data_IF_183708989844
#
_entry.id   IF_183708989844
#
_cell.length_a   1.000
_cell.length_b   1.000
_cell.length_c   1.000
_cell.angle_alpha   90.00
_cell.angle_beta   90.00
_cell.angle_gamma   90.00
#
_symmetry.space_group_name_H-M   'P 1'
#
loop_
_entity.id
_entity.type
_entity.pdbx_description
1 polymer ?
#
# COMPACT_ATOMS: atom_id res chain seq x y z
N UNK A 1 33.95 10.08 2.93
CA UNK A 1 35.18 9.32 2.17
C UNK A 1 35.04 10.77 1.17
N UNK A 2 36.34 10.58 0.88
CA UNK A 2 36.85 11.35 -0.37
C UNK A 2 36.28 10.84 -1.58
N UNK A 3 35.42 11.57 -2.30
CA UNK A 3 34.85 11.37 -3.87
C UNK A 3 36.25 11.13 -4.66
N UNK A 4 36.83 9.80 -5.37
CA UNK A 4 37.51 9.20 -6.00
C UNK A 4 37.43 10.36 -7.60
N UNK A 5 38.31 10.76 -8.11
CA UNK A 5 38.06 11.51 -9.40
C UNK A 5 37.93 10.63 -10.71
N UNK A 6 37.84 10.85 -11.65
CA UNK A 6 37.21 9.85 -12.31
C UNK A 6 38.02 8.86 -13.21
N UNK A 7 39.47 8.79 -13.00
CA UNK A 7 40.74 7.96 -13.50
C UNK A 7 40.66 7.07 -12.14
N UNK A 8 40.44 7.15 -10.74
CA UNK A 8 40.61 6.02 -9.96
C UNK A 8 39.43 5.81 -10.19
N UNK A 9 38.22 6.00 -10.04
CA UNK A 9 37.21 5.34 -10.02
C UNK A 9 37.06 4.15 -11.26
N UNK A 10 37.03 4.84 -12.43
CA UNK A 10 37.31 3.96 -13.58
C UNK A 10 38.20 2.97 -13.55
N UNK A 11 39.51 3.51 -12.72
CA UNK A 11 40.42 2.35 -12.60
C UNK A 11 40.08 1.04 -11.86
N UNK A 12 39.12 2.10 -10.33
CA UNK A 12 38.53 0.58 -9.07
C UNK A 12 37.63 -0.34 -9.95
N UNK A 13 36.82 0.50 -11.06
CA UNK A 13 35.61 -0.68 -11.86
C UNK A 13 36.51 -1.82 -12.19
N UNK A 14 37.54 -1.34 -12.77
CA UNK A 14 38.13 -2.61 -13.31
C UNK A 14 39.03 -3.02 -12.87
N UNK A 15 39.60 -2.67 -12.02
CA UNK A 15 40.56 -3.76 -11.39
C UNK A 15 39.96 -4.58 -9.55
N UNK A 16 39.11 -3.86 -9.39
CA UNK A 16 38.38 -4.71 -8.20
C UNK A 16 36.61 -4.02 -7.88
N UNK A 17 36.03 -4.77 -9.12
CA UNK A 17 34.59 -4.70 -9.00
C UNK A 17 33.82 -4.61 -7.49
N UNK A 18 34.52 -5.70 -6.42
CA UNK A 18 33.91 -5.37 -5.22
C UNK A 18 33.74 -4.31 -4.54
N UNK A 19 35.63 -3.96 -4.51
CA UNK A 19 35.29 -2.42 -3.90
C UNK A 19 35.10 -1.08 -4.55
N UNK A 20 34.69 -1.19 -6.07
CA UNK A 20 34.20 -0.12 -7.17
C UNK A 20 32.35 -0.14 -6.44
N UNK A 21 31.79 -1.57 -6.00
CA UNK A 21 30.74 -1.93 -5.71
C UNK A 21 30.44 -1.24 -3.96
N UNK A 22 31.27 -1.49 -2.81
CA UNK A 22 31.41 -1.11 -1.80
C UNK A 22 31.45 0.71 -2.05
N UNK A 23 32.12 1.49 -2.60
CA UNK A 23 33.06 2.37 -2.80
C UNK A 23 31.08 3.44 -3.56
N UNK A 24 30.45 2.27 -4.19
CA UNK A 24 29.39 3.27 -4.73
C UNK A 24 28.16 3.36 -3.58
N UNK A 25 28.17 2.21 -3.21
CA UNK A 25 27.20 1.70 -2.14
C UNK A 25 27.62 3.19 -1.02
N UNK A 26 28.53 3.18 -0.85
CA UNK A 26 29.09 4.16 0.35
C UNK A 26 28.73 5.64 0.02
N UNK A 27 29.44 5.98 -1.56
CA UNK A 27 28.48 7.32 -1.98
C UNK A 27 26.82 7.68 -1.82
N UNK A 28 26.37 7.02 -2.48
CA UNK A 28 24.94 6.30 -2.33
C UNK A 28 23.86 6.73 -0.43
N UNK A 29 24.55 6.00 0.25
CA UNK A 29 24.50 6.77 1.76
C UNK A 29 24.96 7.71 1.32
N UNK A 30 25.89 8.44 1.65
CA UNK A 30 26.58 9.87 2.00
C UNK A 30 25.68 10.69 1.31
N UNK A 31 24.97 10.57 0.15
CA UNK A 31 23.86 11.28 -0.80
C UNK A 31 22.82 11.21 0.49
N UNK A 32 22.17 10.26 0.73
CA UNK A 32 21.20 10.00 1.32
C UNK A 32 21.18 10.80 2.71
N UNK A 33 21.97 10.87 3.46
CA UNK A 33 21.91 11.31 4.71
C UNK A 33 22.38 13.00 4.46
N UNK A 34 23.21 13.31 3.46
CA UNK A 34 23.12 14.72 3.00
C UNK A 34 21.75 15.29 2.95
N UNK A 35 21.16 14.70 1.99
CA UNK A 35 19.63 14.81 1.73
C UNK A 35 18.57 14.57 2.72
N UNK A 36 18.30 13.99 3.57
CA UNK A 36 18.37 13.58 4.46
C UNK A 36 18.37 14.81 5.73
N UNK A 37 19.95 15.19 6.03
CA UNK A 37 19.79 16.50 6.60
C UNK A 37 19.21 17.49 6.27
N UNK A 38 19.76 17.98 4.71
CA UNK A 38 18.11 18.90 4.38
C UNK A 38 17.05 19.31 4.46
N UNK A 39 16.39 18.14 4.22
CA UNK A 39 15.12 18.08 4.15
C UNK A 39 14.40 17.91 5.53
N UNK A 40 15.26 17.14 6.78
CA UNK A 40 14.40 17.76 8.42
C UNK A 40 14.97 19.21 8.44
N UNK A 41 15.92 19.49 7.96
CA UNK A 41 15.84 21.32 8.30
C UNK A 41 15.06 22.18 7.24
N UNK A 42 14.43 21.87 6.33
CA UNK A 42 13.43 22.32 5.34
C UNK A 42 11.69 22.05 5.72
N UNK A 43 11.83 21.70 6.87
CA UNK A 43 10.21 21.78 7.23
C UNK A 43 9.04 20.93 6.44
N UNK A 44 9.50 20.21 5.70
CA UNK A 44 8.82 19.26 4.76
C UNK A 44 7.42 18.85 5.34
N UNK A 45 7.40 18.40 6.60
CA UNK A 45 6.21 17.84 8.23
C UNK A 45 5.04 19.33 7.74
N UNK A 46 4.03 18.85 8.32
CA UNK A 46 3.00 19.43 8.95
C UNK A 46 2.79 20.15 10.16
N UNK A 47 2.59 20.75 10.67
CA UNK A 47 2.35 21.21 12.51
C UNK A 47 1.11 20.86 12.61
N UNK A 48 0.84 19.60 13.12
CA UNK A 48 -0.67 18.88 12.84
C UNK A 48 -1.66 19.99 14.21
N UNK A 49 -0.83 20.94 14.82
CA UNK A 49 -2.17 21.64 15.65
C UNK A 49 -2.50 22.99 14.96
N UNK A 50 -2.06 23.66 13.77
CA UNK A 50 -1.92 24.70 12.79
C UNK A 50 -2.99 24.06 11.81
N UNK A 51 -2.28 22.68 11.33
CA UNK A 51 -3.10 22.04 10.03
C UNK A 51 -4.52 21.79 10.76
N UNK A 52 -4.61 21.22 11.58
CA UNK A 52 -6.14 21.21 12.43
C UNK A 52 -6.91 22.29 12.75
N UNK A 53 -6.33 23.28 13.17
CA UNK A 53 -7.20 24.48 13.12
C UNK A 53 -7.16 25.29 11.94
N UNK A 54 -6.30 25.07 11.11
CA UNK A 54 -6.71 25.90 9.70
C UNK A 54 -7.57 24.96 9.22
N UNK A 55 -8.06 23.78 8.95
CA UNK A 55 -8.79 22.91 8.65
C UNK A 55 -10.40 22.86 9.20
N UNK A 56 -10.64 23.31 10.73
CA UNK A 56 -11.71 23.49 11.49
C UNK A 56 -12.53 25.00 10.79
N UNK A 57 -10.90 25.66 10.73
CA UNK A 57 -11.47 27.10 10.29
C UNK A 57 -12.14 27.53 8.90
N UNK A 58 -11.37 26.11 7.99
CA UNK A 58 -12.21 26.40 6.83
C UNK A 58 -13.40 25.74 6.14
N UNK A 59 -13.53 24.63 6.96
CA UNK A 59 -14.60 23.55 6.80
C UNK A 59 -14.33 22.71 5.80
N UNK A 60 -13.39 22.94 5.12
CA UNK A 60 -13.00 21.57 4.03
C UNK A 60 -11.39 21.69 3.93
N UNK A 61 -10.53 20.49 3.55
CA UNK A 61 -9.34 20.98 3.39
C UNK A 61 -8.89 20.00 2.32
N UNK A 62 -8.25 20.22 0.88
CA UNK A 62 -7.66 20.08 -0.37
C UNK A 62 -6.30 19.01 -0.04
N UNK A 63 -6.04 17.92 0.13
CA UNK A 63 -4.91 16.62 -0.11
C UNK A 63 -4.77 16.33 -0.89
N UNK A 64 -3.83 16.56 -1.51
CA UNK A 64 -3.02 15.37 -2.54
C UNK A 64 -2.31 14.37 -2.79
N UNK A 65 -2.56 12.94 -3.53
CA UNK A 65 -2.00 12.01 -3.40
C UNK A 65 -1.59 11.34 -5.00
N UNK A 66 -0.51 10.57 -5.24
CA UNK A 66 -0.15 9.98 -6.49
C UNK A 66 0.08 8.85 -6.15
N UNK A 67 0.14 8.24 -4.96
CA UNK A 67 0.62 6.45 -5.29
C UNK A 67 -0.29 5.66 -6.13
N UNK A 68 0.10 4.19 -5.58
CA UNK A 68 -0.66 3.30 -6.34
C UNK A 68 -2.07 3.75 -5.56
N UNK A 69 -3.11 2.60 -6.30
CA UNK A 69 -4.32 2.30 -5.07
C UNK A 69 -4.34 1.78 -3.81
N UNK A 70 -2.69 1.09 -3.53
CA UNK A 70 -2.96 0.72 -2.26
C UNK A 70 -2.61 1.85 -1.06
N UNK A 71 -1.00 2.48 -2.05
CA UNK A 71 -0.70 3.50 -1.22
C UNK A 71 -1.76 4.81 -0.61
N UNK A 72 -2.85 4.94 -1.91
CA UNK A 72 -4.25 5.85 -1.37
C UNK A 72 -5.24 5.35 -0.26
N UNK A 73 -5.49 4.12 -0.43
CA UNK A 73 -5.84 3.06 0.68
C UNK A 73 -5.12 3.59 1.92
N UNK A 74 -4.07 3.23 1.86
CA UNK A 74 -3.00 3.58 3.06
C UNK A 74 -3.12 5.27 3.74
N UNK A 75 -3.46 5.70 3.33
CA UNK A 75 -3.62 7.29 3.94
C UNK A 75 -4.89 7.47 4.37
N UNK A 76 -6.31 6.70 3.90
CA UNK A 76 -7.31 6.85 4.73
C UNK A 76 -7.39 6.91 5.91
N UNK A 77 -6.18 6.37 6.85
CA UNK A 77 -6.87 6.27 8.42
C UNK A 77 -6.76 8.06 9.14
N UNK A 78 -5.22 8.06 8.20
CA UNK A 78 -4.85 9.70 8.73
C UNK A 78 -5.88 10.65 8.38
N UNK A 79 -6.34 10.69 6.75
CA UNK A 79 -7.34 11.37 6.61
C UNK A 79 -8.61 11.37 7.63
N UNK A 80 -8.95 10.15 7.95
CA UNK A 80 -10.43 9.63 8.91
C UNK A 80 -9.91 10.50 10.08
N UNK A 81 -9.17 10.56 10.68
CA UNK A 81 -8.24 11.23 11.86
C UNK A 81 -8.10 12.59 12.08
N UNK A 82 -7.80 12.95 10.52
CA UNK A 82 -7.85 14.43 10.17
C UNK A 82 -9.12 15.03 10.87
N UNK A 83 -10.18 14.70 9.48
CA UNK A 83 -11.65 14.58 9.67
C UNK A 83 -12.33 15.07 11.01
N UNK A 84 -12.16 13.62 12.07
CA UNK A 84 -12.32 12.83 13.40
C UNK A 84 -11.85 14.54 13.91
N UNK A 85 -10.66 14.86 14.10
CA UNK A 85 -10.39 16.05 15.15
C UNK A 85 -10.50 17.67 14.56
N UNK A 86 -11.05 17.79 12.85
CA UNK A 86 -11.28 19.34 12.63
C UNK A 86 -12.66 19.95 12.34
N UNK A 87 -13.22 18.62 12.28
CA UNK A 87 -15.19 18.46 11.39
C UNK A 87 -14.89 19.10 10.22
N UNK A 88 -13.59 19.24 9.64
CA UNK A 88 -13.74 19.07 7.96
C UNK A 88 -14.04 18.38 7.10
N UNK A 89 -14.28 18.80 5.98
CA UNK A 89 -14.83 17.73 4.73
C UNK A 89 -13.51 17.31 4.16
N UNK A 90 -13.08 16.49 3.90
CA UNK A 90 -11.60 15.91 2.96
C UNK A 90 -12.48 15.88 1.69
N UNK A 91 -11.26 16.88 0.89
CA UNK A 91 -10.84 16.39 -0.53
C UNK A 91 -9.87 15.50 -0.90
N UNK A 92 -9.98 14.65 -1.85
CA UNK A 92 -9.11 13.94 -1.76
C UNK A 92 -8.28 14.15 -3.75
N UNK A 93 -7.44 14.47 -3.95
CA UNK A 93 -7.06 14.98 -5.18
C UNK A 93 -5.87 14.02 -5.89
N UNK A 94 -6.21 13.21 -6.65
CA UNK A 94 -5.24 12.00 -7.26
C UNK A 94 -4.39 13.03 -8.41
N UNK A 95 -3.31 13.05 -8.23
CA UNK A 95 -2.10 13.22 -9.14
C UNK A 95 -1.60 12.23 -10.00
N UNK A 96 -2.16 11.78 -11.14
CA UNK A 96 -1.92 11.09 -12.11
C UNK A 96 -0.37 11.15 -12.49
N UNK A 97 -0.08 10.24 -13.54
CA UNK A 97 0.93 9.88 -14.54
C UNK A 97 2.66 9.93 -13.49
N UNK A 98 2.85 10.12 -12.30
CA UNK A 98 4.06 10.12 -11.66
C UNK A 98 4.75 8.80 -11.94
N UNK A 99 5.35 8.84 -12.63
CA UNK A 99 6.60 7.63 -13.27
C UNK A 99 6.90 6.34 -11.88
N UNK A 100 6.93 5.33 -12.29
CA UNK A 100 7.35 4.75 -11.11
C UNK A 100 8.27 4.11 -11.40
N UNK A 101 9.27 4.01 -10.62
CA UNK A 101 10.80 3.41 -10.16
C UNK A 101 10.63 2.29 -10.11
N UNK A 102 11.01 0.85 -10.72
CA UNK A 102 10.57 0.09 -10.83
C UNK A 102 11.98 -1.28 -10.89
N UNK A 103 12.54 -1.87 -10.54
CA UNK A 103 13.20 -3.07 -10.42
C UNK A 103 12.89 -3.86 -12.84
N UNK A 104 13.83 -3.81 -13.31
CA UNK A 104 13.75 -4.05 -14.36
C UNK A 104 12.82 -5.71 -14.51
N UNK A 105 12.80 -6.17 -13.51
CA UNK A 105 12.71 -7.59 -13.78
C UNK A 105 11.42 -7.73 -13.60
N UNK A 106 10.05 -6.78 -12.98
CA UNK A 106 8.89 -6.51 -12.61
C UNK A 106 8.28 -5.78 -13.76
N UNK A 107 6.95 -6.21 -13.76
CA UNK A 107 6.24 -5.55 -14.86
C UNK A 107 5.33 -4.60 -13.68
N UNK A 108 4.58 -3.32 -14.01
CA UNK A 108 3.51 -2.99 -13.19
C UNK A 108 2.19 -2.95 -14.29
N UNK A 109 1.16 -3.89 -13.48
CA UNK A 109 0.06 -3.65 -14.53
C UNK A 109 -0.16 -2.76 -15.44
N UNK A 110 0.11 -1.10 -14.68
CA UNK A 110 -0.50 -0.09 -15.47
C UNK A 110 0.79 0.83 -15.90
N UNK A 111 2.05 0.01 -16.54
CA UNK A 111 3.38 0.13 -17.21
C UNK A 111 3.94 0.55 -16.59
N UNK A 112 4.07 2.25 -16.83
CA UNK A 112 5.20 2.82 -16.09
C UNK A 112 4.77 4.47 -15.50
N UNK A 113 3.73 3.88 -14.81
CA UNK A 113 3.07 5.01 -13.93
C UNK A 113 2.42 4.27 -12.62
N UNK A 114 2.56 5.61 -11.65
CA UNK A 114 1.80 4.81 -10.37
C UNK A 114 0.43 4.59 -10.49
N UNK A 115 -0.52 5.86 -10.78
CA UNK A 115 -1.67 5.48 -11.18
C UNK A 115 -1.76 6.70 -12.06
N UNK A 116 -3.08 5.60 -13.07
CA UNK A 116 -3.65 6.38 -14.11
C UNK A 116 -5.51 6.44 -14.18
N UNK A 117 -5.52 7.53 -15.59
CA UNK A 117 -6.99 7.59 -15.33
C UNK A 117 -8.59 6.31 -15.08
N UNK A 118 -7.52 5.62 -15.80
CA UNK A 118 -8.67 3.75 -15.14
C UNK A 118 -8.88 4.18 -13.99
N UNK A 119 -7.65 4.15 -13.33
CA UNK A 119 -7.56 3.36 -12.11
C UNK A 119 -8.23 4.07 -10.73
N UNK A 120 -7.93 5.57 -11.09
CA UNK A 120 -8.98 6.63 -11.35
C UNK A 120 -9.76 6.67 -10.78
N UNK A 121 -10.54 6.18 -11.85
CA UNK A 121 -11.96 5.94 -11.86
C UNK A 121 -12.61 4.87 -11.44
N UNK A 122 -11.75 4.15 -11.71
CA UNK A 122 -12.35 2.56 -10.51
C UNK A 122 -12.00 2.98 -8.99
N UNK A 123 -11.54 3.58 -8.37
CA UNK A 123 -11.15 3.70 -6.88
C UNK A 123 -11.72 5.10 -6.64
N UNK A 124 -12.18 6.40 -7.43
CA UNK A 124 -12.80 7.33 -6.83
C UNK A 124 -14.60 7.25 -6.33
N UNK A 125 -15.17 6.48 -6.37
CA UNK A 125 -16.35 5.69 -6.26
C UNK A 125 -16.35 5.26 -4.66
N UNK A 126 -15.38 4.54 -4.52
CA UNK A 126 -15.05 3.54 -3.30
C UNK A 126 -14.53 4.77 -2.38
N UNK A 127 -14.00 5.64 -2.41
CA UNK A 127 -13.18 6.79 -1.50
C UNK A 127 -14.36 7.72 -1.76
N UNK A 128 -15.15 8.02 -2.26
CA UNK A 128 -16.04 9.24 -2.17
C UNK A 128 -17.22 8.54 -1.10
N UNK A 129 -17.35 7.21 -1.41
CA UNK A 129 -18.42 6.71 -0.46
C UNK A 129 -18.22 6.66 1.19
N UNK A 130 -16.70 7.16 1.28
CA UNK A 130 -16.44 7.10 3.11
C UNK A 130 -17.11 8.32 3.52
N UNK A 131 -17.32 8.27 5.03
CA UNK A 131 -18.19 9.51 5.79
C UNK A 131 -17.43 10.87 6.28
N UNK A 132 -16.05 10.81 5.46
CA UNK A 132 -15.13 11.42 5.69
C UNK A 132 -14.60 12.07 4.69
N UNK A 133 -15.01 11.96 3.50
CA UNK A 133 -14.73 12.29 2.34
C UNK A 133 -15.55 12.82 1.75
N UNK A 134 -15.62 14.35 1.07
CA UNK A 134 -16.86 14.75 0.39
C UNK A 134 -16.40 14.90 -1.41
N UNK A 135 -14.70 14.51 -1.55
CA UNK A 135 -14.52 14.41 -2.81
C UNK A 135 -13.37 13.53 -3.29
N UNK A 136 -13.13 12.76 -4.26
CA UNK A 136 -11.95 12.39 -4.64
C UNK A 136 -11.86 11.97 -6.41
N UNK A 137 -11.22 13.31 -6.79
CA UNK A 137 -11.24 13.22 -8.33
C UNK A 137 -9.51 13.66 -8.32
N UNK A 138 -9.61 13.72 -9.71
CA UNK A 138 -8.44 13.71 -10.55
C UNK A 138 -7.69 15.51 -10.45
N UNK A 139 -6.84 15.82 -9.65
CA UNK A 139 -6.20 17.09 -9.52
C UNK A 139 -6.50 18.28 -10.89
N UNK A 140 -6.59 18.98 -10.53
CA UNK A 140 -6.66 19.77 -11.98
C UNK A 140 -6.44 21.25 -11.66
N UNK A 141 -5.06 21.52 -10.77
CA UNK A 141 -4.89 22.28 -10.59
C UNK A 141 -4.95 23.26 -8.97
N UNK A 142 -5.54 23.00 -8.66
CA UNK A 142 -6.38 23.10 -6.97
C UNK A 142 -5.20 23.94 -6.12
N UNK A 143 -5.64 25.04 -5.21
CA UNK A 143 -4.46 24.93 -3.92
C UNK A 143 -4.66 23.90 -3.42
N UNK A 144 -3.64 23.09 -3.05
CA UNK A 144 -3.38 22.17 -2.01
C UNK A 144 -3.36 22.49 -0.81
N UNK A 145 -3.82 21.88 0.47
CA UNK A 145 -3.89 22.12 2.00
C UNK A 145 -2.08 21.45 2.59
N UNK A 146 -2.55 19.73 1.91
CA UNK A 146 -2.03 18.73 2.46
C UNK A 146 -1.40 18.46 0.96
N UNK A 147 0.09 18.33 0.62
CA UNK A 147 1.10 16.86 -0.38
C UNK A 147 0.83 15.86 0.61
N UNK A 148 0.37 14.73 0.36
CA UNK A 148 0.44 13.46 1.02
C UNK A 148 1.82 13.04 0.03
N UNK A 149 1.94 13.56 -1.08
CA UNK A 149 3.19 12.82 -2.29
C UNK A 149 4.61 13.23 -0.95
N UNK A 150 4.58 13.87 0.13
CA UNK A 150 6.07 13.91 0.41
C UNK A 150 6.13 12.79 1.33
N UNK A 151 5.75 12.35 1.63
CA UNK A 151 5.70 10.86 2.58
C UNK A 151 6.83 10.08 2.01
N UNK A 152 6.84 10.30 0.58
CA UNK A 152 8.04 9.58 -0.28
C UNK A 152 9.02 10.13 -0.41
N UNK A 153 9.56 11.22 0.79
CA UNK A 153 11.11 11.51 1.05
C UNK A 153 11.68 10.41 1.67
N UNK A 154 13.53 11.13 1.36
CA UNK A 154 14.17 9.92 2.57
C UNK A 154 14.17 10.06 3.48
N UNK A 155 13.35 10.63 4.54
CA UNK A 155 12.95 11.07 5.91
C UNK A 155 12.52 10.00 6.20
N UNK A 156 10.95 9.40 5.53
CA UNK A 156 10.64 7.93 5.78
C UNK A 156 10.64 6.91 5.04
N UNK A 157 11.30 5.79 6.01
CA UNK A 157 11.73 4.48 5.53
C UNK A 157 10.23 3.79 5.23
N UNK A 158 10.46 3.79 3.83
CA UNK A 158 9.28 3.10 2.71
C UNK A 158 9.32 1.71 2.56
N UNK A 159 10.46 0.92 3.17
CA UNK A 159 10.94 -0.57 3.27
C UNK A 159 10.06 -1.55 4.16
N UNK A 160 10.47 -0.83 5.74
CA UNK A 160 9.70 -0.87 6.48
C UNK A 160 8.68 0.01 7.81
N UNK A 161 8.19 -1.24 8.83
CA UNK A 161 7.48 -0.45 9.69
C UNK A 161 6.13 -0.61 8.66
N UNK A 162 4.83 0.25 9.52
CA UNK A 162 3.67 0.09 8.73
C UNK A 162 3.17 1.67 8.02
N UNK A 163 3.06 0.85 6.57
CA UNK A 163 2.95 1.91 5.45
C UNK A 163 1.63 3.25 5.66
N UNK A 164 0.38 2.15 6.99
CA UNK A 164 -0.44 3.41 7.15
C UNK A 164 -0.33 4.05 8.22
N UNK A 165 1.04 3.91 8.32
CA UNK A 165 1.65 5.75 9.42
C UNK A 165 2.30 6.52 8.54
N UNK A 166 2.34 6.37 7.10
CA UNK A 166 3.45 7.33 6.42
C UNK A 166 2.96 8.59 6.56
N UNK A 167 1.50 8.69 6.12
CA UNK A 167 0.90 9.74 5.87
C UNK A 167 0.97 10.69 7.53
N UNK A 168 1.05 9.74 8.49
CA UNK A 168 1.31 10.41 9.95
C UNK A 168 2.33 10.78 10.17
N UNK A 169 3.58 9.98 9.75
CA UNK A 169 4.93 10.83 10.22
C UNK A 169 5.07 12.39 9.44
N UNK A 170 4.33 12.21 8.22
CA UNK A 170 3.85 13.46 7.92
C UNK A 170 3.39 14.71 8.08
N UNK A 171 2.43 14.45 8.90
CA UNK A 171 1.34 15.21 9.24
C UNK A 171 1.07 15.70 10.72
N UNK A 172 1.99 14.76 11.83
CA UNK A 172 1.72 14.27 12.97
C UNK A 172 0.70 13.99 13.14
N UNK A 173 -0.52 13.49 12.09
CA UNK A 173 -1.35 13.04 12.94
C UNK A 173 -1.80 11.42 12.87
N UNK A 174 -2.09 11.13 14.09
CA UNK A 174 -1.97 10.15 14.59
C UNK A 174 -3.39 8.79 14.75
N UNK A 175 -3.51 7.89 13.83
CA UNK A 175 -4.55 7.30 13.72
C UNK A 175 -4.99 5.89 14.57
N UNK A 176 -5.76 5.58 15.27
CA UNK A 176 -6.09 4.49 15.55
C UNK A 176 -6.02 3.38 14.22
N UNK A 177 -5.14 1.97 14.09
CA UNK A 177 -4.94 1.62 13.27
C UNK A 177 -5.94 0.26 13.48
N UNK A 178 -6.33 0.03 14.30
CA UNK A 178 -7.34 -1.18 14.75
C UNK A 178 -8.40 -1.45 14.61
N UNK A 179 -9.38 0.23 14.08
CA UNK A 179 -10.58 0.06 13.79
C UNK A 179 -10.53 0.05 11.99
N UNK A 180 -11.76 0.13 11.20
CA UNK A 180 -12.42 0.09 9.95
C UNK A 180 -12.14 1.64 9.86
N UNK A 181 -11.12 1.96 8.08
CA UNK A 181 -11.44 2.89 8.18
C UNK A 181 -11.19 2.96 6.01
N UNK A 182 -12.20 2.46 6.27
CA UNK A 182 -12.89 1.83 5.04
C UNK A 182 -14.71 1.16 5.13
N UNK A 183 -15.45 1.80 4.46
CA UNK A 183 -17.05 1.05 4.63
C UNK A 183 -17.54 0.95 3.49
N UNK A 184 -18.08 -0.52 3.64
CA UNK A 184 -18.94 -0.90 2.09
C UNK A 184 -19.91 -1.76 2.86
N UNK A 185 -21.16 -1.63 1.83
CA UNK A 185 -21.74 -3.08 1.89
C UNK A 185 -20.92 -4.27 1.24
N UNK A 186 -21.61 -5.58 2.18
CA UNK A 186 -20.94 -6.67 1.96
C UNK A 186 -21.32 -7.41 1.52
N UNK A 187 -20.87 -8.21 0.44
CA UNK A 187 -21.52 -9.32 -0.70
C UNK A 187 -21.45 -10.49 -0.09
N UNK A 188 -22.74 -11.02 0.87
CA UNK A 188 -22.64 -12.05 1.48
C UNK A 188 -22.83 -13.47 0.55
N UNK A 189 -22.65 -13.18 -1.08
CA UNK A 189 -22.58 -14.79 -1.69
C UNK A 189 -21.20 -14.88 -1.62
N UNK A 190 -20.25 -14.91 -0.82
CA UNK A 190 -18.89 -14.68 -0.37
C UNK A 190 -19.00 -15.17 1.45
N UNK A 191 -20.10 -15.32 1.94
CA UNK A 191 -19.46 -15.47 3.45
C UNK A 191 -18.80 -16.72 4.05
N UNK A 192 -18.86 -17.76 3.00
CA UNK A 192 -17.94 -18.74 3.60
C UNK A 192 -17.58 -19.18 2.48
N UNK A 193 -16.63 -17.81 1.57
CA UNK A 193 -15.76 -18.24 0.36
C UNK A 193 -14.08 -17.79 1.22
N UNK A 194 -13.36 -18.20 0.79
CA UNK A 194 -11.89 -17.69 0.76
C UNK A 194 -11.86 -16.72 -0.27
N UNK A 195 -11.43 -15.48 -0.32
CA UNK A 195 -10.62 -14.95 -0.84
C UNK A 195 -9.46 -14.64 -1.40
N UNK A 196 -8.80 -14.68 -2.32
CA UNK A 196 -7.10 -14.80 -2.42
C UNK A 196 -6.76 -13.43 -3.40
N UNK A 197 -5.31 -13.04 -3.50
CA UNK A 197 -5.34 -12.30 -4.36
C UNK A 197 -3.53 -12.29 -3.83
N UNK A 198 -2.65 -12.37 -4.88
CA UNK A 198 -1.02 -12.44 -4.89
C UNK A 198 -0.65 -12.27 -5.86
N UNK A 199 -0.21 -10.60 -5.42
CA UNK A 199 0.68 -10.00 -6.66
C UNK A 199 2.07 -10.48 -7.23
N UNK A 200 2.76 -10.21 -8.22
CA UNK A 200 3.34 -10.49 -8.79
C UNK A 200 4.90 -10.11 -7.79
N UNK A 201 4.56 -9.09 -6.74
CA UNK A 201 5.42 -8.31 -6.24
C UNK A 201 5.49 -8.50 -4.72
N UNK A 202 6.20 -8.34 -4.39
CA UNK A 202 6.70 -8.70 -2.49
C UNK A 202 5.80 -10.39 -2.54
N UNK A 203 6.51 -11.21 -2.91
CA UNK A 203 6.25 -12.43 -3.09
C UNK A 203 6.87 -13.06 -1.77
N UNK A 204 6.82 -13.88 -0.84
CA UNK A 204 7.69 -15.33 -0.61
C UNK A 204 7.55 -15.91 -1.54
N UNK A 205 8.45 -16.47 -1.96
CA UNK A 205 8.91 -17.76 -2.92
C UNK A 205 9.26 -19.09 -2.29
N UNK A 206 9.16 -19.02 -1.06
CA UNK A 206 9.51 -20.26 -0.19
C UNK A 206 7.97 -20.80 0.17
N UNK A 207 6.72 -20.07 0.24
CA UNK A 207 5.61 -20.42 0.37
C UNK A 207 5.08 -21.38 -0.86
N UNK A 208 4.59 -22.46 -0.29
CA UNK A 208 3.56 -23.23 -1.41
C UNK A 208 1.97 -23.15 -0.91
N UNK A 209 1.50 -22.35 -1.79
CA UNK A 209 -0.20 -22.27 -1.43
C UNK A 209 -1.09 -23.95 -1.96
N UNK A 210 -0.29 -24.87 -1.88
CA UNK A 210 -1.23 -26.18 -2.64
C UNK A 210 -2.02 -26.75 -1.75
N UNK A 211 -1.73 -26.74 -0.16
CA UNK A 211 -2.60 -27.06 0.79
C UNK A 211 -4.32 -26.30 0.88
N UNK A 212 -4.26 -25.30 0.01
CA UNK A 212 -5.69 -24.50 -0.11
C UNK A 212 -6.12 -25.48 -1.30
N UNK A 213 -5.79 -26.66 -1.95
CA UNK A 213 -6.60 -27.79 -2.77
C UNK A 213 -7.63 -28.13 -1.64
N UNK A 214 -7.48 -28.51 -0.39
CA UNK A 214 -8.29 -29.00 0.65
C UNK A 214 -9.38 -28.46 0.87
N UNK A 215 -9.63 -26.83 0.66
CA UNK A 215 -10.53 -25.80 0.58
C UNK A 215 -11.50 -25.40 -0.42
N UNK A 216 -12.93 -26.12 -0.79
CA UNK A 216 -13.24 -26.39 -1.68
C UNK A 216 -13.93 -24.64 -1.96
N UNK A 217 -14.38 -24.11 -0.85
CA UNK A 217 -14.97 -22.56 -1.54
C UNK A 217 -13.68 -21.10 -1.68
N UNK A 218 -13.06 -21.02 -2.63
CA UNK A 218 -12.03 -20.19 -2.60
C UNK A 218 -12.10 -19.83 -4.17
N UNK A 219 -11.76 -17.81 -4.04
CA UNK A 219 -12.11 -17.58 -5.59
C UNK A 219 -10.84 -16.77 -5.65
N UNK A 220 -10.10 -16.30 -6.50
CA UNK A 220 -8.63 -15.39 -6.61
C UNK A 220 -10.00 -14.03 -7.41
N UNK A 221 -9.56 -12.81 -6.90
CA UNK A 221 -8.83 -11.05 -7.27
C UNK A 221 -7.87 -11.12 -7.73
N UNK A 222 -8.00 -10.27 -9.18
CA UNK A 222 -6.23 -9.70 -9.49
C UNK A 222 -6.60 -9.79 -10.89
N UNK A 223 -5.19 -9.20 -11.35
CA UNK A 223 -5.06 -9.54 -13.25
C UNK A 223 -5.07 -10.73 -13.54
N UNK A 224 -4.82 -11.29 -14.68
CA UNK A 224 -4.85 -12.55 -15.32
C UNK A 224 -3.52 -13.19 -15.26
N UNK A 225 -2.26 -12.63 -14.85
CA UNK A 225 -1.15 -12.81 -15.03
C UNK A 225 -1.09 -13.57 -13.35
N UNK A 226 -1.46 -12.53 -13.05
CA UNK A 226 -1.47 -13.22 -11.42
C UNK A 226 -2.88 -14.85 -10.62
N UNK A 227 -3.61 -14.44 -11.38
CA UNK A 227 -4.25 -15.56 -11.95
C UNK A 227 -3.69 -16.76 -12.20
N UNK A 228 -3.38 -16.85 -13.34
CA UNK A 228 -3.05 -17.70 -14.06
C UNK A 228 -1.70 -18.11 -13.13
N UNK A 229 -0.91 -17.38 -12.84
CA UNK A 229 0.22 -17.86 -11.96
C UNK A 229 -0.12 -18.86 -10.38
N UNK A 230 -1.52 -18.19 -9.86
CA UNK A 230 -2.05 -19.20 -8.52
C UNK A 230 -2.40 -20.47 -9.10
N UNK A 231 -3.27 -20.38 -10.30
CA UNK A 231 -3.94 -21.60 -10.69
C UNK A 231 -2.82 -22.77 -10.88
N UNK A 232 -1.48 -22.40 -11.46
CA UNK A 232 -0.79 -23.38 -11.56
C UNK A 232 -0.72 -24.15 -10.01
N UNK A 233 -0.83 -23.99 -8.96
CA UNK A 233 -1.06 -24.69 -7.36
C UNK A 233 -2.45 -25.08 -7.26
N UNK A 234 -3.30 -24.07 -7.68
CA UNK A 234 -5.00 -24.52 -7.33
C UNK A 234 -5.76 -24.67 -8.57
N UNK A 235 -5.78 -25.87 -8.92
CA UNK A 235 -6.18 -26.07 -10.60
C UNK A 235 -8.21 -25.54 -10.38
N UNK A 236 -8.33 -25.73 -9.55
CA UNK A 236 -9.85 -25.52 -8.89
C UNK A 236 -10.34 -24.32 -8.41
N UNK A 237 -9.04 -23.15 -8.54
CA UNK A 237 -9.28 -21.91 -8.12
C UNK A 237 -10.47 -20.87 -9.66
N UNK A 238 -11.01 -20.59 -9.44
CA UNK A 238 -12.39 -19.76 -9.75
C UNK A 238 -11.82 -18.04 -9.70
N UNK A 239 -11.87 -17.33 -11.32
CA UNK A 239 -11.71 -16.41 -10.75
C UNK A 239 -12.41 -15.06 -10.85
N UNK A 240 -12.99 -14.02 -9.82
CA UNK A 240 -13.75 -12.93 -10.15
C UNK A 240 -13.12 -12.11 -10.81
N UNK A 241 -13.79 -11.64 -11.84
CA UNK A 241 -13.38 -10.63 -12.88
C UNK A 241 -14.05 -9.12 -12.09
N UNK A 242 -13.45 -8.06 -11.61
CA UNK A 242 -13.64 -6.68 -11.00
C UNK A 242 -14.08 -6.36 -12.28
N UNK A 243 -15.59 -5.02 -11.75
CA UNK A 243 -15.49 -3.79 -12.62
C UNK A 243 -14.73 -2.69 -11.97
N UNK A 244 -14.75 -2.60 -10.98
CA UNK A 244 -14.69 -1.20 -9.81
C UNK A 244 -14.01 -1.70 -8.48
N UNK A 245 -13.37 -0.87 -8.25
CA UNK A 245 -13.04 -1.03 -6.85
C UNK A 245 -14.07 -1.14 -5.81
N UNK A 246 -15.43 -0.91 -5.76
CA UNK A 246 -16.11 -0.81 -4.89
C UNK A 246 -17.18 -2.21 -5.06
N UNK A 247 -16.56 -2.97 -5.92
CA UNK A 247 -17.58 -4.27 -6.16
C UNK A 247 -16.08 -5.16 -5.20
N UNK A 248 -14.68 -5.11 -5.35
CA UNK A 248 -13.99 -5.45 -4.94
C UNK A 248 -14.22 -5.54 -3.73
N UNK A 249 -14.11 -4.41 -2.71
CA UNK A 249 -14.25 -3.91 -1.57
C UNK A 249 -15.67 -4.76 -1.00
N UNK A 250 -16.70 -5.06 -2.02
CA UNK A 250 -17.44 -5.54 -1.09
C UNK A 250 -17.53 -6.70 -0.81
N UNK A 251 -17.06 -7.61 -1.82
CA UNK A 251 -16.52 -9.22 -2.09
C UNK A 251 -15.71 -9.30 -0.91
N UNK A 252 -14.83 -8.92 -0.71
CA UNK A 252 -13.63 -8.62 0.41
C UNK A 252 -14.99 -8.37 1.52
N UNK A 253 -15.22 -7.76 2.64
CA UNK A 253 -15.88 -7.75 3.20
C UNK A 253 -17.14 -8.66 3.60
N UNK A 254 -17.61 -9.34 2.78
CA UNK A 254 -18.35 -10.43 2.58
C UNK A 254 -18.15 -11.28 2.48
N UNK A 255 -16.13 -11.53 2.33
CA UNK A 255 -15.76 -12.96 2.34
C UNK A 255 -15.30 -13.57 4.08
N UNK A 256 -15.04 -15.00 3.95
CA UNK A 256 -14.59 -15.77 5.05
C UNK A 256 -13.50 -15.16 5.59
N UNK A 257 -12.76 -15.43 5.23
CA UNK A 257 -11.31 -14.31 5.17
C UNK A 257 -10.62 -14.38 4.22
N UNK A 258 -9.61 -13.54 4.06
CA UNK A 258 -8.75 -12.93 2.92
C UNK A 258 -7.61 -13.46 3.36
N UNK A 259 -7.07 -14.06 1.71
CA UNK A 259 -5.43 -14.19 1.75
C UNK A 259 -4.78 -13.48 0.96
N UNK A 260 -3.71 -12.45 0.92
CA UNK A 260 -2.82 -12.10 -0.01
C UNK A 260 -1.65 -11.35 0.65
N UNK A 261 -1.16 -10.85 -0.86
CA UNK A 261 0.47 -10.36 0.02
C UNK A 261 0.15 -9.14 -0.20
N UNK A 262 1.64 -8.09 -0.11
CA UNK A 262 1.45 -6.79 0.10
C UNK A 262 0.77 -5.70 -1.17
N UNK A 263 -0.29 -6.12 -1.63
CA UNK A 263 -1.26 -5.67 -2.87
C UNK A 263 -2.29 -4.64 -2.50
N UNK A 264 -2.28 -4.23 -3.85
CA UNK A 264 -4.19 -3.35 -3.40
C UNK A 264 -5.19 -4.24 -2.66
N UNK A 265 -5.42 -5.51 -3.26
CA UNK A 265 -6.61 -6.42 -2.79
C UNK A 265 -6.02 -6.47 -1.19
N UNK A 266 -4.82 -6.29 -0.47
CA UNK A 266 -4.76 -6.46 1.16
C UNK A 266 -4.98 -5.35 1.53
N UNK A 267 -4.53 -4.00 1.28
CA UNK A 267 -4.59 -2.53 1.35
C UNK A 267 -6.42 -2.99 1.70
N UNK A 268 -7.23 -3.01 0.67
CA UNK A 268 -8.96 -3.01 1.48
C UNK A 268 -9.06 -3.70 2.21
N UNK A 269 -8.48 -4.84 2.71
CA UNK A 269 -8.79 -6.14 3.51
C UNK A 269 -8.74 -5.61 4.58
N UNK A 270 -7.56 -5.19 4.92
CA UNK A 270 -6.66 -3.98 6.30
C UNK A 270 -7.63 -2.89 6.31
N UNK A 271 -8.10 -2.67 5.63
CA UNK A 271 -8.99 -0.98 5.86
C UNK A 271 -10.70 -1.54 6.41
N UNK A 272 -10.89 -2.84 6.20
CA UNK A 272 -12.21 -3.07 6.43
C UNK A 272 -12.01 -4.13 7.64
N UNK A 273 -10.62 -4.19 8.33
CA UNK A 273 -10.57 -5.08 9.16
C UNK A 273 -11.19 -6.64 8.80
N UNK A 274 -11.54 -6.96 8.17
CA UNK A 274 -11.86 -8.29 7.79
C UNK A 274 -10.93 -9.07 8.25
N UNK A 275 -11.31 -10.45 8.16
CA UNK A 275 -9.80 -11.71 9.00
C UNK A 275 -9.64 -11.82 7.69
N UNK A 276 -8.24 -11.89 8.11
CA UNK A 276 -7.07 -11.47 6.72
C UNK A 276 -5.40 -12.33 7.39
N UNK A 277 -5.05 -12.59 6.63
CA UNK A 277 -3.46 -13.20 6.57
C UNK A 277 -2.76 -12.74 5.53
N UNK A 278 -1.53 -12.14 5.90
CA UNK A 278 -0.77 -11.34 4.54
C UNK A 278 0.66 -12.59 4.87
N UNK A 279 0.63 -12.49 2.98
CA UNK A 279 1.96 -13.67 3.06
C UNK A 279 3.09 -11.98 2.82
N UNK A 280 3.73 -11.93 3.76
CA UNK A 280 5.12 -11.09 4.00
C UNK A 280 6.46 -11.21 2.89
N UNK A 281 7.11 -10.02 2.20
CA UNK A 281 7.90 -10.87 1.86
C UNK A 281 9.30 -10.37 2.43
N UNK A 282 10.26 -10.97 2.14
CA UNK A 282 11.55 -10.71 2.82
C UNK A 282 12.35 -9.50 2.46
N UNK A 283 12.26 -8.90 1.67
CA UNK A 283 13.11 -7.44 1.05
C UNK A 283 11.86 -6.43 1.51
N UNK A 284 10.54 -6.62 1.79
CA UNK A 284 10.05 -5.44 2.15
C UNK A 284 9.41 -6.06 2.98
N UNK A 285 9.07 -5.42 4.42
CA UNK A 285 8.36 -5.62 5.25
C UNK A 285 7.37 -4.07 6.07
N UNK A 286 7.06 -3.72 5.16
CA UNK A 286 6.30 -2.70 5.08
C UNK A 286 4.50 -2.05 5.43
N UNK A 287 3.97 -3.48 6.00
CA UNK A 287 2.68 -3.42 5.67
C UNK A 287 2.25 -4.49 6.77
N UNK A 288 1.79 -4.31 8.27
CA UNK A 288 1.98 -4.94 9.59
C UNK A 288 0.37 -4.93 9.80
N UNK A 289 -0.42 -5.80 9.49
CA UNK A 289 -1.95 -5.63 9.51
C UNK A 289 -2.27 -5.70 11.29
N UNK A 290 -2.91 -4.58 11.24
CA UNK A 290 -3.44 -4.41 12.84
C UNK A 290 -5.00 -4.62 12.88
N UNK A 291 -5.86 -4.90 14.15
CA UNK A 291 -6.82 -5.02 14.52
C UNK A 291 -7.66 -6.20 13.80
N UNK A 292 -8.65 -6.69 14.23
CA UNK A 292 -9.43 -7.88 14.03
C UNK A 292 -9.05 -9.01 14.25
N UNK A 293 -9.22 -10.23 13.55
CA UNK A 293 -8.40 -11.59 13.20
C UNK A 293 -7.87 -11.67 12.16
N UNK A 294 -6.37 -10.74 12.86
CA UNK A 294 -5.41 -10.31 11.35
C UNK A 294 -4.22 -11.30 11.71
N UNK A 295 -3.30 -12.04 10.62
CA UNK A 295 -2.16 -12.78 10.60
C UNK A 295 -1.37 -12.68 9.81
N UNK A 296 -0.20 -12.28 9.92
CA UNK A 296 1.18 -12.14 9.24
C UNK A 296 1.89 -13.67 8.82
N UNK A 297 2.90 -13.89 8.32
CA UNK A 297 3.80 -15.20 7.95
C UNK A 297 4.48 -15.20 6.94
N UNK A 298 6.23 -15.31 7.61
CA UNK A 298 7.31 -15.62 6.65
C UNK A 298 7.48 -17.53 6.53
N UNK A 299 6.39 -18.33 6.97
CA UNK A 299 7.13 -19.65 7.31
C UNK A 299 5.80 -20.76 6.87
N UNK A 300 5.61 -21.39 6.27
CA UNK A 300 4.37 -22.57 5.49
C UNK A 300 3.57 -23.02 7.00
N UNK A 301 4.37 -23.77 7.99
CA UNK A 301 3.82 -23.97 8.87
C UNK A 301 2.74 -23.39 9.61
N UNK A 302 3.45 -21.78 10.16
CA UNK A 302 2.49 -21.20 10.51
C UNK A 302 1.17 -20.69 9.41
N UNK A 303 1.37 -20.75 8.11
CA UNK A 303 0.53 -20.02 7.25
C UNK A 303 -0.64 -21.14 7.29
N UNK A 304 -0.52 -21.73 6.98
CA UNK A 304 -1.25 -23.55 7.35
C UNK A 304 -2.33 -23.70 8.58
N UNK A 305 -1.36 -23.23 9.46
CA UNK A 305 -2.11 -23.13 10.75
C UNK A 305 -2.66 -22.12 11.13
N UNK A 306 -3.05 -20.79 10.32
CA UNK A 306 -3.64 -19.63 10.57
C UNK A 306 -4.52 -20.06 9.60
N UNK A 307 -4.41 -20.23 8.50
CA UNK A 307 -5.87 -20.99 7.97
C UNK A 307 -6.56 -21.92 8.55
N UNK A 308 -5.97 -23.10 9.09
CA UNK A 308 -7.06 -23.85 9.31
C UNK A 308 -7.71 -23.18 10.86
N UNK A 309 -7.14 -21.91 11.38
CA UNK A 309 -7.62 -21.36 12.32
C UNK A 309 -8.96 -20.26 11.96
N UNK A 310 -8.72 -19.65 11.06
CA UNK A 310 -9.71 -18.88 10.35
C UNK A 310 -11.04 -19.84 9.89
N UNK A 311 -10.59 -21.27 8.96
CA UNK A 311 -11.33 -21.91 8.50
C UNK A 311 -12.64 -22.60 9.77
N UNK A 312 -12.16 -22.40 10.98
CA UNK A 312 -12.89 -23.38 12.02
C UNK A 312 -13.36 -22.04 12.72
N UNK A 313 -13.21 -20.93 12.59
CA UNK A 313 -14.06 -20.18 13.15
C UNK A 313 -15.40 -19.50 12.98
#
# INVERSE_FOLDING_TARGET
MPKKNFISKNWLKLTDKAAYKHYKAELDLERREAETHRLYHEQITYDPVQTIAAAKSKGFIYVTHSGNAGDIIYALPTLKKLHELSGADINLLLKLNRPIVLNPKYTHPLGNVMLNQKMADMLSPLIEAQPYIASCRVYNGDDIDIDLDNFRTPLIPMDKGNIARWCSYLTGISPDLHVNWLDVEADNNYNDTIVLARSERYRNDFINHQFLNQYPNKVFIGVDSEYNDMKRMLPDLKRVEIQNFTQMASIIAGCKFFIGNQSFPFAIAEALKVPRILELSFEVINVVPEGGLSFDFLFQKHFENYVATLNNS
#
